data_IF_657020327378
#
_entry.id   IF_657020327378
#
_cell.length_a   1.000
_cell.length_b   1.000
_cell.length_c   1.000
_cell.angle_alpha   90.00
_cell.angle_beta   90.00
_cell.angle_gamma   90.00
#
_symmetry.space_group_name_H-M   'P 1'
#
loop_
_entity.id
_entity.type
_entity.pdbx_description
1 polymer ?
#
# COMPACT_ATOMS: atom_id res chain seq x y z
N UNK A 1 -54.60 23.31 -43.08
CA UNK A 1 -54.87 22.50 -41.88
C UNK A 1 -54.26 21.32 -42.05
N UNK A 2 -53.04 20.95 -41.27
CA UNK A 2 -52.18 19.46 -40.45
C UNK A 2 -51.64 18.85 -41.34
N UNK A 3 -50.68 18.72 -41.20
CA UNK A 3 -50.10 17.87 -39.88
C UNK A 3 -48.20 17.62 -40.30
N UNK A 4 -47.53 18.25 -39.56
CA UNK A 4 -46.43 18.32 -39.87
C UNK A 4 -45.99 18.08 -38.17
N UNK A 5 -45.95 17.13 -37.43
CA UNK A 5 -45.56 16.80 -36.11
C UNK A 5 -45.35 15.28 -35.38
N UNK A 6 -44.30 14.83 -36.75
CA UNK A 6 -44.51 13.23 -36.32
C UNK A 6 -42.67 13.06 -36.25
N UNK A 7 -41.82 13.75 -36.39
CA UNK A 7 -40.28 13.23 -36.77
C UNK A 7 -39.43 13.93 -35.49
N UNK A 8 -40.05 14.25 -34.38
CA UNK A 8 -39.20 14.82 -33.15
C UNK A 8 -39.68 13.93 -32.48
N UNK A 9 -40.54 12.71 -31.98
CA UNK A 9 -40.21 12.00 -30.66
C UNK A 9 -39.31 10.58 -30.84
N UNK A 10 -38.71 10.29 -32.61
CA UNK A 10 -37.87 9.33 -32.55
C UNK A 10 -36.76 9.22 -32.45
N UNK A 11 -35.58 10.63 -32.09
CA UNK A 11 -34.87 10.67 -32.17
C UNK A 11 -34.60 11.14 -30.75
N UNK A 12 -35.11 11.11 -29.45
CA UNK A 12 -35.54 11.41 -28.01
C UNK A 12 -34.90 10.24 -27.83
N UNK A 13 -35.30 8.92 -27.85
CA UNK A 13 -35.05 7.64 -27.40
C UNK A 13 -34.12 6.83 -27.15
N UNK A 14 -33.40 7.47 -28.07
CA UNK A 14 -32.06 6.59 -28.61
C UNK A 14 -31.06 7.10 -27.79
N UNK A 15 -30.50 7.73 -26.53
CA UNK A 15 -29.39 8.21 -26.14
C UNK A 15 -29.69 7.73 -24.38
N UNK A 16 -30.37 6.68 -24.02
CA UNK A 16 -30.56 6.38 -22.93
C UNK A 16 -29.28 5.10 -22.48
N UNK A 17 -28.96 4.69 -23.73
CA UNK A 17 -28.36 3.29 -23.43
C UNK A 17 -26.30 3.44 -23.56
N UNK A 18 -26.25 4.95 -22.39
CA UNK A 18 -25.09 4.84 -22.09
C UNK A 18 -24.86 3.68 -21.03
N UNK A 19 -24.68 2.61 -21.28
CA UNK A 19 -24.16 1.75 -20.17
C UNK A 19 -23.57 2.22 -19.12
N UNK A 20 -24.26 1.94 -17.95
CA UNK A 20 -23.16 2.36 -16.67
C UNK A 20 -21.82 0.59 -16.85
N UNK A 21 -20.79 1.42 -17.32
CA UNK A 21 -19.14 0.46 -17.07
C UNK A 21 -19.99 -0.22 -16.12
N UNK A 22 -19.67 -1.71 -16.31
CA UNK A 22 -19.07 -2.30 -15.34
C UNK A 22 -18.43 -1.98 -14.81
N UNK A 23 -18.02 -1.62 -13.27
CA UNK A 23 -16.65 -1.63 -12.80
C UNK A 23 -16.50 -3.22 -12.64
N UNK A 24 -15.82 -3.96 -13.24
CA UNK A 24 -15.29 -5.08 -13.16
C UNK A 24 -14.41 -5.11 -11.64
N UNK A 25 -15.19 -6.39 -10.97
CA UNK A 25 -14.45 -6.67 -9.53
C UNK A 25 -13.45 -6.58 -9.75
N UNK A 26 -12.01 -5.89 -9.55
CA UNK A 26 -10.54 -6.30 -9.41
C UNK A 26 -10.58 -7.70 -9.47
N UNK A 27 -10.12 -7.95 -10.82
CA UNK A 27 -9.52 -9.39 -10.44
C UNK A 27 -8.57 -9.70 -9.09
N UNK A 28 -8.93 -9.93 -8.00
CA UNK A 28 -8.18 -9.91 -7.12
C UNK A 28 -7.39 -11.44 -7.56
N UNK A 29 -5.95 -10.97 -7.58
CA UNK A 29 -5.21 -11.79 -7.74
C UNK A 29 -4.87 -12.52 -6.49
N UNK A 30 -5.43 -13.98 -6.96
CA UNK A 30 -5.11 -14.98 -5.89
C UNK A 30 -4.00 -14.83 -5.50
N UNK A 31 -3.33 -15.62 -4.39
CA UNK A 31 -2.36 -15.59 -3.56
C UNK A 31 -1.94 -16.65 -3.85
N UNK A 32 -2.81 -17.40 -4.60
CA UNK A 32 -1.71 -18.54 -5.45
C UNK A 32 -0.85 -18.29 -6.56
N UNK A 33 -0.59 -17.27 -7.40
CA UNK A 33 0.32 -17.67 -8.23
C UNK A 33 1.49 -16.79 -7.30
N UNK A 34 1.19 -16.18 -6.39
CA UNK A 34 2.78 -15.59 -5.75
C UNK A 34 3.67 -16.42 -5.01
N UNK A 35 2.94 -17.89 -4.57
CA UNK A 35 4.42 -18.48 -3.60
C UNK A 35 5.25 -18.91 -4.24
N UNK A 36 4.86 -19.06 -5.28
CA UNK A 36 6.20 -19.97 -6.23
C UNK A 36 7.80 -18.95 -6.18
N UNK A 37 7.11 -17.79 -6.93
CA UNK A 37 8.34 -16.79 -6.70
C UNK A 37 8.98 -16.45 -5.50
N UNK A 38 8.35 -16.18 -4.58
CA UNK A 38 8.95 -16.22 -3.21
C UNK A 38 10.28 -17.17 -2.70
N UNK A 39 10.02 -18.13 -3.77
CA UNK A 39 11.23 -19.35 -3.50
C UNK A 39 12.09 -19.25 -3.86
N UNK A 40 11.92 -18.34 -4.96
CA UNK A 40 13.68 -18.27 -5.74
C UNK A 40 14.50 -17.55 -5.35
N UNK A 41 16.09 -17.14 -5.91
CA UNK A 41 17.02 -16.80 -4.99
C UNK A 41 16.64 -15.22 -5.20
N UNK A 42 17.09 -14.52 -4.54
CA UNK A 42 17.12 -13.01 -4.73
C UNK A 42 17.41 -12.50 -6.16
N UNK A 43 16.61 -12.14 -6.60
CA UNK A 43 16.77 -11.22 -8.17
C UNK A 43 17.20 -9.88 -8.19
N UNK A 44 18.04 -9.66 -8.71
CA UNK A 44 18.22 -7.79 -8.67
C UNK A 44 16.80 -7.11 -9.21
N UNK A 45 16.24 -6.38 -9.44
CA UNK A 45 15.06 -5.13 -9.13
C UNK A 45 15.44 -4.89 -10.95
N UNK A 46 14.40 -6.00 -11.93
CA UNK A 46 14.26 -5.05 -13.35
C UNK A 46 14.40 -3.67 -13.24
N UNK A 47 15.07 -2.86 -14.63
CA UNK A 47 15.00 -1.80 -14.92
C UNK A 47 14.02 -0.75 -14.13
N UNK A 48 12.63 -1.43 -15.08
CA UNK A 48 11.57 -0.75 -14.76
C UNK A 48 11.08 -0.71 -12.84
N UNK A 49 11.35 -1.33 -12.30
CA UNK A 49 10.91 -1.88 -11.15
C UNK A 49 11.98 -1.30 -10.28
N UNK A 50 13.34 -0.69 -10.43
CA UNK A 50 14.28 -0.02 -9.79
C UNK A 50 14.08 1.05 -9.95
N UNK A 51 13.59 1.76 -10.77
CA UNK A 51 12.97 3.24 -11.66
C UNK A 51 12.38 3.43 -10.38
N UNK A 52 11.05 2.77 -10.27
CA UNK A 52 9.82 2.77 -9.34
C UNK A 52 10.11 2.97 -8.03
N UNK A 53 11.20 2.03 -7.52
CA UNK A 53 11.66 1.99 -6.09
C UNK A 53 12.61 3.25 -5.50
N UNK A 54 13.24 3.33 -6.61
CA UNK A 54 14.42 4.59 -6.30
C UNK A 54 13.38 5.88 -6.50
N UNK A 55 12.22 6.27 -6.99
CA UNK A 55 11.88 7.44 -6.56
C UNK A 55 10.81 7.03 -5.42
N UNK A 56 10.11 6.22 -5.11
CA UNK A 56 9.85 5.89 -4.22
C UNK A 56 10.61 6.06 -2.94
N UNK A 57 11.84 5.81 -3.09
CA UNK A 57 12.80 6.23 -1.93
C UNK A 57 13.30 7.29 -1.77
N UNK A 58 13.26 8.10 -3.02
CA UNK A 58 13.46 9.88 -3.02
C UNK A 58 12.48 10.14 -2.13
N UNK A 59 11.16 9.80 -2.83
CA UNK A 59 9.57 10.98 -2.07
C UNK A 59 9.94 10.54 -0.17
N UNK A 60 10.53 9.31 -0.04
CA UNK A 60 10.71 9.09 1.90
C UNK A 60 11.15 9.75 2.26
N UNK A 61 12.52 9.74 1.10
CA UNK A 61 13.53 10.69 1.86
C UNK A 61 13.35 12.13 1.98
N UNK A 62 12.74 12.87 0.88
CA UNK A 62 12.25 14.44 1.18
C UNK A 62 10.81 14.21 2.45
N UNK A 63 10.35 13.28 2.77
CA UNK A 63 9.33 13.43 3.32
C UNK A 63 9.86 13.50 4.50
N UNK A 64 11.36 12.73 4.93
CA UNK A 64 11.70 12.97 6.36
C UNK A 64 12.62 14.15 6.31
N UNK A 65 12.79 15.07 5.79
CA UNK A 65 13.09 16.65 5.55
C UNK A 65 11.91 17.03 5.68
N UNK A 66 10.91 16.88 5.41
CA UNK A 66 9.91 18.16 5.73
C UNK A 66 8.98 17.78 6.27
N UNK A 67 9.41 16.69 7.45
CA UNK A 67 8.46 16.18 8.61
C UNK A 67 9.11 16.57 9.75
N UNK A 68 10.30 16.47 9.33
CA UNK A 68 11.49 17.03 10.31
C UNK A 68 11.49 18.52 10.62
N UNK A 69 11.24 19.07 9.55
CA UNK A 69 11.56 20.77 9.35
C UNK A 69 9.96 21.61 10.03
N UNK A 70 9.06 21.22 9.20
CA UNK A 70 7.85 21.74 9.34
C UNK A 70 6.68 20.99 10.33
N UNK A 71 6.52 19.75 10.36
CA UNK A 71 5.32 19.33 10.63
C UNK A 71 5.34 18.29 12.06
N UNK A 72 6.79 18.89 12.94
CA UNK A 72 7.06 18.45 14.62
C UNK A 72 5.97 18.83 14.77
N UNK A 73 5.68 18.07 15.72
CA UNK A 73 4.10 18.14 16.54
C UNK A 73 2.78 18.85 16.48
N UNK A 74 2.56 18.47 14.50
CA UNK A 74 1.62 18.25 14.32
C UNK A 74 0.69 17.76 14.11
N UNK A 75 -0.64 17.74 14.49
CA UNK A 75 -1.51 16.55 14.58
C UNK A 75 -2.11 16.35 12.65
N UNK A 76 -2.13 14.78 12.91
CA UNK A 76 -2.47 14.12 11.85
C UNK A 76 -3.80 13.23 12.24
N UNK A 77 -4.44 13.16 11.26
CA UNK A 77 -6.13 12.49 11.41
C UNK A 77 -5.81 11.48 10.60
N UNK A 78 -5.91 9.95 11.10
CA UNK A 78 -6.01 8.73 9.86
C UNK A 78 -7.50 8.46 9.98
N UNK A 79 -8.36 7.70 9.18
CA UNK A 79 -9.41 6.63 9.22
C UNK A 79 -8.58 5.52 8.98
N UNK A 80 -8.82 4.01 10.11
CA UNK A 80 -8.50 2.76 10.47
C UNK A 80 -9.72 1.77 10.01
N UNK A 81 -9.55 1.43 8.75
CA UNK A 81 -10.43 0.46 8.41
C UNK A 81 -9.92 -0.65 8.91
N UNK A 82 -10.78 -2.03 9.64
CA UNK A 82 -10.42 -3.25 10.40
C UNK A 82 -11.49 -3.62 9.45
N UNK A 83 -11.01 -4.87 8.44
CA UNK A 83 -12.42 -6.32 8.27
C UNK A 83 -11.61 -7.32 8.82
N UNK A 84 -12.44 -8.29 9.51
CA UNK A 84 -12.24 -9.67 10.10
C UNK A 84 -12.53 -10.09 9.45
N UNK A 85 -12.43 -11.96 9.33
CA UNK A 85 -12.06 -12.77 8.95
C UNK A 85 -13.67 -13.32 8.22
N UNK A 86 -14.46 -12.95 9.43
CA UNK A 86 -15.94 -12.94 8.89
C UNK A 86 -16.63 -12.07 8.05
N UNK A 87 -15.65 -11.29 7.34
CA UNK A 87 -16.34 -10.21 6.40
C UNK A 87 -16.61 -9.11 7.31
N UNK A 88 -16.84 -8.62 8.90
CA UNK A 88 -17.40 -7.34 9.17
C UNK A 88 -16.22 -5.94 9.06
N UNK A 89 -16.43 -5.85 9.02
CA UNK A 89 -15.81 -4.04 9.04
C UNK A 89 -16.29 -3.26 9.90
N UNK A 90 -15.04 -2.75 10.35
CA UNK A 90 -14.99 -1.41 11.31
C UNK A 90 -14.30 0.19 10.52
N UNK A 91 -14.58 1.08 11.09
CA UNK A 91 -13.81 1.82 10.58
C UNK A 91 -13.72 3.09 11.72
N UNK A 92 -12.44 3.33 12.09
CA UNK A 92 -12.66 4.41 13.31
C UNK A 92 -11.53 5.26 13.06
N UNK A 93 -11.79 6.88 12.78
CA UNK A 93 -11.43 7.47 13.12
C UNK A 93 -10.15 8.04 14.55
N UNK A 94 -8.66 8.06 13.58
CA UNK A 94 -8.11 8.30 15.01
C UNK A 94 -7.59 9.63 14.76
N UNK A 95 -7.06 10.39 15.88
CA UNK A 95 -5.98 11.58 15.77
C UNK A 95 -4.42 11.07 16.48
N UNK A 96 -3.49 12.25 15.81
CA UNK A 96 -2.71 12.30 16.45
C UNK A 96 -1.22 12.68 16.27
N UNK A 97 -0.41 12.89 17.21
CA UNK A 97 0.65 13.88 17.16
C UNK A 97 1.86 13.18 16.66
N UNK A 98 2.78 14.17 15.66
CA UNK A 98 3.99 13.81 14.73
C UNK A 98 5.35 13.95 16.09
N UNK A 99 6.01 13.12 16.46
CA UNK A 99 6.66 12.97 17.01
C UNK A 99 8.00 12.29 16.38
N UNK A 100 9.33 12.56 17.46
CA UNK A 100 10.58 11.99 16.85
C UNK A 100 10.93 11.78 18.53
N UNK A 101 11.55 10.29 18.15
CA UNK A 101 12.17 9.30 19.15
C UNK A 101 13.19 8.76 19.06
N UNK A 102 14.20 8.67 19.40
CA UNK A 102 15.80 8.11 18.48
C UNK A 102 15.88 8.27 17.29
N UNK A 103 15.60 9.06 16.37
CA UNK A 103 15.87 9.48 15.41
C UNK A 103 14.86 8.81 14.25
N UNK A 104 13.71 8.40 14.83
CA UNK A 104 12.77 8.06 14.44
C UNK A 104 11.20 8.53 14.58
N UNK A 105 10.74 8.73 13.72
CA UNK A 105 9.22 9.74 13.01
C UNK A 105 8.51 8.53 13.85
N UNK A 106 7.58 9.09 14.81
CA UNK A 106 6.39 8.47 14.94
C UNK A 106 5.13 9.29 15.19
N UNK A 107 4.19 8.62 14.99
CA UNK A 107 2.83 9.31 15.21
C UNK A 107 2.31 8.56 16.34
N UNK A 108 1.80 9.70 17.24
CA UNK A 108 1.32 9.09 18.71
C UNK A 108 0.21 9.62 18.97
N UNK A 109 -0.56 8.39 19.43
CA UNK A 109 -2.34 8.08 20.05
C UNK A 109 -2.23 8.19 21.53
N UNK A 110 -3.42 8.72 21.85
CA UNK A 110 -3.45 8.21 23.27
C UNK A 110 -4.70 6.82 23.45
N UNK A 111 -5.56 6.82 22.12
CA UNK A 111 -6.45 5.84 21.96
C UNK A 111 -5.69 4.60 21.13
N UNK A 112 -6.32 3.62 22.20
CA UNK A 112 -5.79 1.61 22.39
C UNK A 112 -6.04 1.10 20.96
N UNK A 113 -6.72 1.57 19.61
CA UNK A 113 -6.37 1.28 18.67
C UNK A 113 -5.28 1.22 17.62
N UNK A 114 -5.46 0.03 17.16
CA UNK A 114 -4.16 -0.13 16.56
C UNK A 114 -4.23 0.60 15.24
N UNK A 115 -2.79 0.84 14.95
CA UNK A 115 -2.55 1.72 13.94
C UNK A 115 -0.52 1.99 13.63
N UNK A 116 -0.54 1.57 12.33
CA UNK A 116 0.92 2.00 12.00
C UNK A 116 1.75 3.36 12.55
N UNK A 117 2.04 3.23 14.03
CA UNK A 117 2.80 4.25 14.50
C UNK A 117 4.04 4.89 14.10
N UNK A 118 4.78 4.00 13.24
CA UNK A 118 6.19 4.46 12.82
C UNK A 118 5.81 5.07 11.08
N UNK A 119 6.27 6.38 10.90
CA UNK A 119 5.87 6.74 9.82
C UNK A 119 7.28 6.22 8.76
N UNK A 120 6.26 5.95 7.82
CA UNK A 120 7.09 5.30 6.58
C UNK A 120 8.16 6.45 6.38
N UNK A 121 9.23 6.06 5.95
CA UNK A 121 10.69 7.16 5.71
C UNK A 121 11.35 6.10 5.03
N UNK A 122 13.03 6.91 4.29
CA UNK A 122 13.85 6.30 3.18
C UNK A 122 14.08 4.79 4.74
N UNK A 123 14.39 5.23 5.77
CA UNK A 123 15.26 4.45 6.81
C UNK A 123 14.13 3.37 7.81
N UNK A 124 13.27 3.84 7.91
CA UNK A 124 12.29 3.55 8.75
C UNK A 124 11.10 2.69 8.35
N UNK A 125 10.56 1.80 8.04
CA UNK A 125 9.44 1.25 7.60
C UNK A 125 9.40 -0.45 6.36
N UNK A 126 8.54 -0.37 5.26
CA UNK A 126 8.46 -1.56 4.87
C UNK A 126 10.06 -1.21 3.50
N UNK A 127 10.12 -0.38 3.50
CA UNK A 127 11.19 0.26 1.99
C UNK A 127 12.28 0.37 2.53
N UNK A 128 12.81 0.21 3.99
CA UNK A 128 14.09 0.67 4.49
C UNK A 128 14.76 -0.20 3.54
N UNK A 129 14.85 -1.56 3.70
CA UNK A 129 16.03 -2.82 3.43
C UNK A 129 16.47 -2.15 1.81
N UNK A 130 15.29 -1.77 0.94
CA UNK A 130 15.53 -1.33 -0.65
C UNK A 130 16.02 -0.07 -0.84
N UNK A 131 15.62 1.15 0.29
CA UNK A 131 15.96 2.36 0.06
C UNK A 131 17.26 2.36 0.29
N UNK A 132 17.82 1.74 1.28
CA UNK A 132 19.11 2.27 1.79
C UNK A 132 20.41 1.72 0.60
N UNK A 133 20.37 0.39 0.18
CA UNK A 133 20.96 0.20 -1.04
C UNK A 133 20.93 1.38 -2.67
N UNK A 134 19.65 1.29 -2.59
CA UNK A 134 19.38 1.93 -3.80
C UNK A 134 19.73 3.35 -4.21
N UNK A 135 19.67 4.37 -2.55
CA UNK A 135 19.95 5.67 -2.32
C UNK A 135 21.52 5.85 -2.15
N UNK A 136 22.45 4.48 -2.38
CA UNK A 136 24.08 4.44 -2.38
C UNK A 136 24.36 4.07 -3.84
N UNK A 137 23.17 3.91 -4.89
CA UNK A 137 23.66 3.52 -5.80
C UNK A 137 24.13 1.64 -6.05
N UNK A 138 24.09 1.18 -4.72
CA UNK A 138 23.89 -0.60 -5.41
C UNK A 138 22.70 -0.92 -5.85
N UNK A 139 22.70 -2.31 -6.01
CA UNK A 139 21.84 -3.48 -6.55
C UNK A 139 20.86 -3.58 -5.87
N UNK A 140 19.29 -3.39 -5.20
CA UNK A 140 18.54 -3.69 -4.32
C UNK A 140 17.54 -5.35 -5.17
N UNK A 141 17.61 -6.24 -4.40
CA UNK A 141 16.77 -7.42 -4.74
C UNK A 141 15.47 -7.37 -4.44
N UNK A 142 14.67 -7.55 -4.91
CA UNK A 142 13.09 -8.18 -5.27
C UNK A 142 12.86 -9.33 -4.19
N UNK A 143 14.11 -9.13 -3.13
CA UNK A 143 13.69 -10.66 -2.21
C UNK A 143 14.63 -10.26 -0.86
N UNK A 144 14.46 -10.23 0.73
CA UNK A 144 15.05 -9.43 1.58
C UNK A 144 14.79 -10.62 2.59
N UNK A 145 15.88 -11.02 3.23
CA UNK A 145 15.98 -12.31 4.29
C UNK A 145 15.31 -11.31 5.55
N UNK A 146 14.07 -11.91 6.17
CA UNK A 146 13.77 -11.45 7.36
C UNK A 146 13.41 -12.17 8.45
N UNK A 147 14.88 -12.77 9.33
CA UNK A 147 14.48 -13.21 10.46
C UNK A 147 14.39 -14.50 9.98
N UNK A 148 13.44 -15.09 10.60
CA UNK A 148 12.49 -16.25 10.23
C UNK A 148 12.07 -16.57 8.77
N UNK A 149 11.69 -15.32 8.17
CA UNK A 149 11.24 -15.48 6.88
C UNK A 149 11.87 -15.15 5.44
N UNK A 150 11.65 -14.72 4.46
CA UNK A 150 12.01 -13.82 3.51
C UNK A 150 10.31 -12.83 3.31
N UNK A 151 10.69 -11.65 2.66
CA UNK A 151 9.87 -10.47 1.83
C UNK A 151 9.99 -10.86 0.46
N UNK A 152 9.31 -10.67 -0.37
CA UNK A 152 9.60 -10.53 -1.49
C UNK A 152 8.67 -9.17 -1.95
N UNK A 153 9.47 -7.88 -2.76
CA UNK A 153 8.50 -7.17 -3.56
C UNK A 153 8.23 -6.83 -4.60
N UNK A 154 7.21 -6.05 -4.78
CA UNK A 154 6.44 -6.09 -6.19
C UNK A 154 6.61 -4.34 -6.51
N UNK A 155 6.57 -3.66 -7.71
CA UNK A 155 6.27 -2.41 -7.84
C UNK A 155 5.68 -1.62 -8.75
N UNK A 156 4.81 -1.19 -8.84
CA UNK A 156 3.55 -0.89 -9.95
C UNK A 156 4.44 1.14 -10.16
N UNK A 157 3.89 1.28 -10.72
CA UNK A 157 3.24 2.78 -11.17
C UNK A 157 1.96 3.16 -11.42
N UNK A 158 1.54 3.74 -11.04
CA UNK A 158 0.06 4.10 -11.46
C UNK A 158 -0.30 5.68 -11.33
N UNK A 159 -0.21 6.32 -11.88
CA UNK A 159 -0.78 7.45 -12.16
C UNK A 159 -0.17 8.46 -11.22
N UNK A 160 1.04 9.39 -11.40
CA UNK A 160 1.49 10.18 -9.82
C UNK A 160 2.04 9.51 -8.91
N UNK A 161 1.24 8.23 -8.43
CA UNK A 161 1.52 7.36 -7.80
C UNK A 161 2.43 6.03 -7.91
N UNK A 162 3.05 5.42 -6.80
CA UNK A 162 4.24 4.44 -6.65
C UNK A 162 3.62 3.30 -5.70
N UNK A 163 3.06 2.34 -5.97
CA UNK A 163 2.91 1.22 -5.34
C UNK A 163 3.55 0.31 -5.07
N UNK A 164 3.71 -0.75 -4.03
CA UNK A 164 4.35 -1.68 -3.72
C UNK A 164 3.74 -2.22 -2.69
N UNK A 165 3.87 -3.74 -3.31
CA UNK A 165 3.02 -5.04 -2.75
C UNK A 165 4.39 -5.76 -2.15
N UNK A 166 4.43 -6.64 -0.82
CA UNK A 166 4.71 -6.76 -0.35
C UNK A 166 4.85 -8.72 0.33
N UNK A 167 5.36 -9.25 -0.04
CA UNK A 167 4.61 -10.78 1.16
C UNK A 167 5.94 -11.47 1.65
N UNK A 168 5.39 -11.26 3.08
CA UNK A 168 6.33 -12.04 4.21
C UNK A 168 5.78 -13.45 4.02
N UNK A 169 6.70 -14.36 3.76
CA UNK A 169 6.60 -15.69 3.95
C UNK A 169 7.28 -16.62 4.53
N UNK A 170 7.21 -17.81 5.44
CA UNK A 170 7.88 -18.29 6.38
C UNK A 170 7.75 -19.83 5.99
N UNK A 171 8.60 -20.28 6.46
CA UNK A 171 8.91 -21.95 6.27
C UNK A 171 7.66 -22.08 7.45
N UNK A 172 7.44 -23.21 6.84
CA UNK A 172 5.85 -24.27 6.83
C UNK A 172 6.47 -24.82 8.03
N UNK A 173 6.64 -24.82 9.17
CA UNK A 173 7.16 -26.05 10.53
C UNK A 173 6.13 -26.89 10.93
N UNK A 174 5.18 -27.05 10.05
CA UNK A 174 3.29 -27.58 10.44
C UNK A 174 3.65 -28.92 9.32
N UNK A 175 4.16 -29.20 7.94
CA UNK A 175 3.88 -29.36 7.23
C UNK A 175 4.66 -31.08 7.30
N UNK A 176 3.84 -32.25 7.71
CA UNK A 176 3.72 -33.33 7.97
C UNK A 176 4.55 -34.13 6.51
N UNK A 177 4.35 -33.95 5.63
CA UNK A 177 4.76 -34.41 4.13
C UNK A 177 6.38 -34.26 4.25
N UNK A 178 6.99 -35.09 3.75
CA UNK A 178 8.74 -35.26 3.20
C UNK A 178 9.19 -34.31 2.21
N UNK A 179 8.56 -33.18 1.59
CA UNK A 179 9.14 -32.16 0.83
C UNK A 179 9.46 -31.03 1.63
N UNK A 180 10.48 -31.16 2.14
CA UNK A 180 11.43 -30.06 2.60
C UNK A 180 11.20 -28.65 2.29
N UNK A 181 10.95 -27.77 2.87
CA UNK A 181 10.79 -26.36 2.47
C UNK A 181 9.60 -25.63 1.50
N UNK A 182 8.59 -25.92 2.08
CA UNK A 182 7.15 -24.85 1.87
C UNK A 182 7.21 -23.79 2.63
N UNK A 183 7.09 -22.58 1.63
CA UNK A 183 6.64 -21.71 2.58
C UNK A 183 5.37 -21.20 2.70
N UNK A 184 4.71 -20.84 3.50
CA UNK A 184 3.46 -20.19 3.79
C UNK A 184 3.71 -18.44 3.70
N UNK A 185 2.47 -17.86 2.88
CA UNK A 185 2.55 -16.25 3.09
C UNK A 185 1.48 -16.19 4.51
N UNK A 186 2.50 -15.40 5.11
CA UNK A 186 1.73 -15.35 6.56
C UNK A 186 1.27 -13.28 6.47
N UNK A 187 1.99 -12.59 5.80
CA UNK A 187 1.30 -11.57 5.26
C UNK A 187 2.01 -10.59 4.68
N UNK A 188 0.75 -10.04 3.56
CA UNK A 188 0.59 -9.41 2.52
C UNK A 188 0.52 -7.72 3.37
N UNK A 189 1.60 -7.20 2.75
CA UNK A 189 1.49 -5.04 3.01
C UNK A 189 1.56 -4.72 1.65
N UNK A 190 0.47 -3.66 1.73
CA UNK A 190 0.46 -2.71 0.46
C UNK A 190 0.40 -1.56 0.33
N UNK A 191 1.16 -0.54 -0.33
CA UNK A 191 1.23 0.62 0.40
C UNK A 191 1.69 1.24 -0.58
N UNK A 192 0.82 3.20 -0.77
CA UNK A 192 1.07 3.86 -1.96
C UNK A 192 1.43 4.96 -1.49
N UNK A 193 2.00 5.25 -2.13
CA UNK A 193 3.26 6.70 -2.24
C UNK A 193 2.98 7.88 -3.35
N UNK A 194 2.55 8.62 -2.75
CA UNK A 194 2.55 9.97 -3.92
C UNK A 194 4.12 10.32 -4.13
N UNK A 195 4.15 10.29 -5.61
CA UNK A 195 5.87 10.17 -6.16
C UNK A 195 5.48 11.21 -7.24
N UNK A 196 4.27 11.95 -7.57
CA UNK A 196 4.67 12.72 -8.71
C UNK A 196 4.77 14.15 -8.15
N UNK A 197 4.54 14.77 -9.59
CA UNK A 197 4.78 16.43 -9.68
C UNK A 197 3.95 17.27 -8.32
N UNK A 198 4.51 17.98 -7.64
CA UNK A 198 3.89 18.54 -6.20
C UNK A 198 3.04 19.74 -6.50
N UNK A 199 1.50 19.61 -6.54
CA UNK A 199 0.72 20.58 -6.37
C UNK A 199 0.93 21.33 -4.82
N UNK A 200 1.30 22.87 -4.92
CA UNK A 200 1.73 23.47 -3.50
C UNK A 200 0.22 22.96 -2.09
N UNK A 201 1.21 22.45 -1.27
CA UNK A 201 0.71 21.73 -0.08
C UNK A 201 0.11 20.33 -0.40
N UNK A 202 0.86 19.52 -1.20
CA UNK A 202 1.45 18.35 -1.24
C UNK A 202 2.47 17.90 -0.48
N UNK A 203 2.49 17.13 0.20
CA UNK A 203 3.63 16.25 0.86
C UNK A 203 4.44 14.87 0.19
N UNK A 204 5.17 15.10 -0.57
CA UNK A 204 5.95 13.82 -1.22
C UNK A 204 5.80 12.75 -0.26
N UNK A 205 5.43 11.53 -0.12
CA UNK A 205 6.17 10.29 0.29
C UNK A 205 5.08 9.97 1.01
N UNK A 206 3.96 10.93 1.43
CA UNK A 206 3.30 10.85 1.96
C UNK A 206 1.89 9.70 1.80
N UNK A 207 1.97 8.89 2.47
CA UNK A 207 0.85 7.74 2.54
C UNK A 207 -0.35 7.60 2.43
N UNK A 208 -0.75 7.48 1.69
CA UNK A 208 -2.60 7.64 1.42
C UNK A 208 -3.05 6.72 1.73
N UNK A 209 -2.55 5.16 1.39
CA UNK A 209 -2.82 4.12 1.74
C UNK A 209 -1.91 2.96 2.41
N UNK A 210 -1.88 2.53 3.55
CA UNK A 210 -1.39 1.90 4.11
C UNK A 210 -2.39 0.34 4.39
N UNK A 211 -1.98 -0.81 3.59
CA UNK A 211 -3.00 -1.94 4.41
C UNK A 211 -2.26 -3.07 4.24
N UNK A 212 -2.35 -3.64 5.42
CA UNK A 212 -1.52 -4.86 5.78
C UNK A 212 -2.80 -5.93 5.58
N UNK A 213 -2.36 -7.33 5.76
CA UNK A 213 -3.31 -8.61 5.63
C UNK A 213 -3.00 -9.64 5.93
N UNK A 214 -3.87 -10.36 6.36
CA UNK A 214 -2.76 -11.65 7.33
C UNK A 214 -3.86 -12.67 7.20
N UNK A 215 -3.42 -13.83 6.72
CA UNK A 215 -4.21 -15.23 6.08
C UNK A 215 -5.14 -15.80 7.47
N UNK A 216 -6.29 -15.71 7.57
CA UNK A 216 -7.57 -16.51 8.34
C UNK A 216 -6.90 -17.54 8.36
N UNK A 217 -7.88 -18.23 9.61
CA UNK A 217 -7.47 -20.08 9.67
C UNK A 217 -8.41 -20.68 8.62
N UNK A 218 -8.87 -20.47 7.68
CA UNK A 218 -9.68 -21.21 6.88
C UNK A 218 -8.83 -21.08 5.44
N UNK A 219 -7.25 -20.23 5.50
CA UNK A 219 -6.15 -20.14 4.74
C UNK A 219 -7.01 -19.76 3.35
N UNK A 220 -7.96 -18.76 3.56
CA UNK A 220 -8.77 -18.35 2.11
C UNK A 220 -9.03 -17.04 1.80
N UNK A 221 -9.42 -16.51 3.26
CA UNK A 221 -9.88 -15.14 3.49
C UNK A 221 -8.71 -14.81 4.30
N UNK A 222 -8.87 -13.20 4.29
CA UNK A 222 -7.43 -12.10 4.90
C UNK A 222 -8.31 -11.49 5.94
N UNK A 223 -7.87 -11.19 7.09
CA UNK A 223 -8.37 -10.05 7.87
C UNK A 223 -7.07 -8.73 7.24
N UNK A 224 -7.67 -7.80 7.41
CA UNK A 224 -6.75 -6.92 6.81
C UNK A 224 -7.18 -5.29 8.10
N UNK A 225 -5.96 -4.64 7.99
CA UNK A 225 -6.24 -3.36 8.54
C UNK A 225 -5.70 -2.63 7.65
N UNK A 226 -5.74 -1.52 7.24
CA UNK A 226 -6.22 -0.28 6.19
C UNK A 226 -5.81 1.45 6.95
N UNK A 227 -4.94 1.81 6.88
CA UNK A 227 -5.07 3.31 7.41
C UNK A 227 -4.80 3.96 6.31
N UNK A 228 -5.67 5.03 6.35
CA UNK A 228 -6.02 6.44 5.20
C UNK A 228 -5.73 7.61 5.66
N UNK A 229 -4.99 7.91 5.51
CA UNK A 229 -4.61 9.56 5.39
C UNK A 229 -5.59 10.54 5.29
N UNK A 230 -6.36 11.14 6.16
CA UNK A 230 -7.42 11.83 6.28
C UNK A 230 -6.74 13.13 5.94
N UNK A 231 -6.90 14.25 4.99
CA UNK A 231 -5.79 15.02 4.56
C UNK A 231 -6.13 16.24 5.81
N UNK A 232 -4.75 16.62 5.97
CA UNK A 232 -5.06 18.13 6.84
C UNK A 232 -5.85 18.81 6.79
N UNK A 233 -6.74 18.68 7.57
CA UNK A 233 -7.77 20.72 7.68
C UNK A 233 -6.88 21.47 7.40
N UNK A 234 -6.57 22.49 6.75
CA UNK A 234 -6.09 23.85 6.81
C UNK A 234 -6.88 24.04 7.94
N UNK A 235 -6.80 24.44 9.06
CA UNK A 235 -7.01 25.68 9.75
C UNK A 235 -7.15 27.07 10.24
#
# INVERSE_FOLDING_TARGET
MRNQNWACVVLLTLTILVSCGETRPQKRVGVGTSLGSIMDAPKPLSGQKMDIAYTMCLALRNKTTEFRSKHLNEIFSFEIEHTACNRSSTSTVITTRLHETNNVLIYDSTLATFYFKNVETHTTGLLAPICGPLLKGQLATDTVDEGDGKRQFNFYAEDGRAKVTSYLARRDTNAQSSTFGQFIVVREDIKQIETGPVLPGVILGLESDQTQRIPCPDGVTFESVRQLFLTHSPD
#
